data_IF_490548019106
#
_entry.id   IF_490548019106
#
_cell.length_a   1.000
_cell.length_b   1.000
_cell.length_c   1.000
_cell.angle_alpha   90.00
_cell.angle_beta   90.00
_cell.angle_gamma   90.00
#
_symmetry.space_group_name_H-M   'P 1'
#
loop_
_entity.id
_entity.type
_entity.pdbx_description
1 polymer ?
#
# COMPACT_ATOMS: atom_id res chain seq x y z
N UNK A 1 29.50 9.64 16.00
CA UNK A 1 29.51 8.34 14.29
C UNK A 1 27.88 8.18 13.50
N UNK A 2 26.89 7.94 14.33
CA UNK A 2 25.53 7.43 13.59
C UNK A 2 24.77 9.26 13.16
N UNK A 3 25.11 10.26 13.62
CA UNK A 3 24.56 11.71 12.42
C UNK A 3 25.31 11.29 11.73
N UNK A 4 26.80 11.61 11.14
CA UNK A 4 27.48 11.66 9.97
C UNK A 4 26.99 10.73 9.08
N UNK A 5 26.92 9.52 8.73
CA UNK A 5 26.10 8.61 7.75
C UNK A 5 24.63 9.03 7.53
N UNK A 6 23.57 9.80 8.86
CA UNK A 6 22.73 9.98 8.22
C UNK A 6 22.45 11.34 7.18
N UNK A 7 23.72 12.19 7.31
CA UNK A 7 23.89 13.29 6.63
C UNK A 7 24.29 12.98 5.43
N UNK A 8 25.38 12.09 4.97
CA UNK A 8 25.73 11.39 4.04
C UNK A 8 24.71 10.96 3.27
N UNK A 9 23.90 9.73 3.58
CA UNK A 9 23.05 9.29 3.21
C UNK A 9 21.46 9.85 2.54
N UNK A 10 21.45 11.08 2.95
CA UNK A 10 20.06 11.90 2.61
C UNK A 10 19.97 12.06 1.35
N UNK A 11 20.81 12.62 0.43
CA UNK A 11 20.59 12.73 -1.20
C UNK A 11 20.94 11.78 -1.94
N UNK A 12 21.07 10.46 -1.64
CA UNK A 12 20.99 9.13 -1.96
C UNK A 12 19.26 8.59 -1.96
N UNK A 13 19.20 8.78 -0.71
CA UNK A 13 17.76 8.14 -0.64
C UNK A 13 16.45 9.11 -1.10
N UNK A 14 16.71 10.90 -1.25
CA UNK A 14 16.10 11.45 -2.36
C UNK A 14 16.02 11.42 -3.76
N UNK A 15 17.50 10.89 -3.96
CA UNK A 15 17.56 10.41 -5.23
C UNK A 15 16.97 9.50 -5.59
N UNK A 16 16.77 8.17 -5.20
CA UNK A 16 16.33 6.90 -5.11
C UNK A 16 15.08 7.20 -5.20
N UNK A 17 14.16 8.24 -4.28
CA UNK A 17 13.16 8.59 -4.22
C UNK A 17 12.17 9.09 -5.41
N UNK A 18 13.25 10.20 -6.17
CA UNK A 18 12.84 10.85 -7.44
C UNK A 18 12.41 10.09 -8.61
N UNK A 19 13.82 9.08 -8.48
CA UNK A 19 13.69 8.17 -9.79
C UNK A 19 12.63 7.10 -9.38
N UNK A 20 11.94 6.71 -8.34
CA UNK A 20 11.24 6.17 -7.75
C UNK A 20 9.46 7.16 -8.75
N UNK A 21 9.48 8.09 -8.48
CA UNK A 21 8.59 9.30 -8.84
C UNK A 21 8.55 9.13 -10.34
N UNK A 22 9.77 9.63 -10.93
CA UNK A 22 9.55 9.26 -12.60
C UNK A 22 9.32 7.95 -13.46
N UNK A 23 9.41 7.02 -12.47
CA UNK A 23 9.10 5.70 -12.99
C UNK A 23 7.43 5.51 -12.82
N UNK A 24 6.60 6.40 -12.47
CA UNK A 24 4.96 6.54 -12.17
C UNK A 24 4.47 6.33 -10.72
N UNK A 25 5.47 6.23 -10.05
CA UNK A 25 5.04 5.54 -8.29
C UNK A 25 3.95 6.41 -7.81
N UNK A 26 2.92 6.02 -7.67
CA UNK A 26 2.10 6.73 -6.83
C UNK A 26 2.45 7.29 -5.51
N UNK A 27 1.58 8.49 -5.33
CA UNK A 27 2.48 9.28 -3.94
C UNK A 27 2.23 8.56 -2.72
N UNK A 28 0.95 7.83 -2.34
CA UNK A 28 0.59 6.87 -1.23
C UNK A 28 2.27 5.83 -1.88
N UNK A 29 2.40 5.17 -2.45
CA UNK A 29 3.47 4.13 -2.61
C UNK A 29 4.90 4.81 -2.37
N UNK A 30 4.80 6.28 -2.92
CA UNK A 30 6.45 6.87 -2.62
C UNK A 30 6.51 7.17 -0.88
N UNK A 31 5.34 7.37 -0.69
CA UNK A 31 5.24 8.07 1.10
C UNK A 31 5.37 6.61 1.89
N UNK A 32 5.21 5.20 1.38
CA UNK A 32 5.54 4.13 2.18
C UNK A 32 6.80 3.95 2.06
N UNK A 33 7.05 4.26 1.18
CA UNK A 33 8.70 4.07 1.01
C UNK A 33 9.56 4.84 1.56
N UNK A 34 9.36 5.93 1.56
CA UNK A 34 9.43 7.00 2.58
C UNK A 34 9.99 6.16 4.20
N UNK A 35 8.51 6.01 4.22
CA UNK A 35 8.53 5.42 5.82
C UNK A 35 9.33 3.77 5.80
N UNK A 36 9.35 3.43 5.36
CA UNK A 36 10.52 2.03 5.26
C UNK A 36 12.14 2.39 5.35
N UNK A 37 12.22 3.39 4.68
CA UNK A 37 13.30 3.61 4.96
C UNK A 37 13.88 4.60 5.49
N UNK A 38 13.43 5.76 6.18
CA UNK A 38 13.46 6.50 6.95
C UNK A 38 13.82 5.76 8.57
N UNK A 39 12.77 4.80 8.80
CA UNK A 39 13.05 3.41 9.86
C UNK A 39 14.34 2.51 9.47
N UNK A 40 14.76 2.61 8.84
CA UNK A 40 16.02 1.96 8.23
C UNK A 40 16.81 2.66 8.39
N UNK A 41 16.85 4.23 7.99
CA UNK A 41 18.08 5.03 8.59
C UNK A 41 18.15 5.52 10.03
N UNK A 42 16.98 5.32 10.56
CA UNK A 42 17.39 5.61 12.09
C UNK A 42 17.95 4.03 13.11
N UNK A 43 17.72 3.03 12.51
CA UNK A 43 18.03 1.78 13.31
C UNK A 43 19.91 1.72 12.50
N UNK A 44 19.79 1.79 10.90
CA UNK A 44 20.99 1.43 10.57
C UNK A 44 22.25 2.11 11.40
N UNK A 45 23.66 1.73 11.67
CA UNK A 45 24.54 2.30 12.46
C UNK A 45 26.04 2.23 11.31
N UNK A 46 25.81 1.45 10.15
CA UNK A 46 26.99 1.35 10.08
C UNK A 46 26.47 1.80 8.28
N UNK A 47 27.63 2.10 7.11
CA UNK A 47 27.43 2.24 5.84
C UNK A 47 26.80 1.20 5.13
N UNK A 48 26.06 1.72 3.92
CA UNK A 48 25.01 0.08 3.29
C UNK A 48 26.35 -0.40 2.58
N UNK A 49 27.48 -0.30 2.17
CA UNK A 49 28.63 -0.89 2.06
C UNK A 49 28.91 -1.97 3.27
N UNK A 50 29.00 -2.18 4.44
CA UNK A 50 29.30 -3.09 5.31
C UNK A 50 28.41 -3.30 5.96
N UNK A 51 26.97 -3.46 5.31
CA UNK A 51 25.84 -4.37 5.87
C UNK A 51 25.98 -5.65 5.21
N UNK A 52 26.05 -6.26 6.48
CA UNK A 52 25.72 -8.21 6.31
C UNK A 52 24.49 -8.17 6.24
N UNK A 53 24.79 -9.85 5.76
CA UNK A 53 22.69 -10.29 5.97
C UNK A 53 22.40 -10.70 7.51
N UNK A 54 23.44 -10.78 8.63
CA UNK A 54 23.07 -10.51 9.51
C UNK A 54 22.54 -9.23 10.11
N UNK A 55 23.23 -8.00 9.62
CA UNK A 55 22.65 -6.79 10.18
C UNK A 55 20.66 -6.72 9.66
N UNK A 56 20.96 -7.44 8.17
CA UNK A 56 19.69 -7.67 7.53
C UNK A 56 18.38 -8.19 9.08
N UNK A 57 19.19 -9.39 9.22
CA UNK A 57 18.25 -10.42 10.07
C UNK A 57 17.79 -9.73 11.26
N UNK A 58 18.70 -9.10 11.66
CA UNK A 58 18.67 -8.60 13.24
C UNK A 58 17.89 -7.19 12.90
N UNK A 59 17.71 -6.11 12.31
CA UNK A 59 16.35 -5.22 11.99
C UNK A 59 15.10 -6.13 11.62
N UNK A 60 15.19 -6.89 10.68
CA UNK A 60 14.04 -7.82 10.49
C UNK A 60 13.01 -8.29 12.11
N UNK A 61 14.15 -8.67 12.74
CA UNK A 61 13.16 -9.21 13.95
C UNK A 61 12.89 -8.16 14.81
N UNK A 62 13.69 -6.89 14.99
CA UNK A 62 12.93 -5.97 15.48
C UNK A 62 11.64 -5.17 14.83
N UNK A 63 11.50 -5.47 13.27
CA UNK A 63 10.60 -5.09 12.63
C UNK A 63 8.90 -6.23 13.27
N UNK A 64 9.43 -6.93 13.33
CA UNK A 64 8.70 -8.60 13.70
C UNK A 64 8.50 -8.72 15.47
N UNK A 65 8.68 -7.98 16.02
CA UNK A 65 7.99 -6.93 17.59
C UNK A 65 7.05 -6.80 17.55
N UNK A 66 6.99 -5.81 16.27
CA UNK A 66 5.74 -4.72 16.88
C UNK A 66 4.72 -4.62 15.41
N UNK A 67 5.62 -5.74 14.73
CA UNK A 67 4.63 -5.52 13.43
C UNK A 67 4.01 -7.03 12.66
N UNK A 68 2.95 -7.07 12.20
CA UNK A 68 2.56 -8.34 11.49
C UNK A 68 3.47 -8.57 9.93
N UNK A 69 3.21 -9.97 10.15
CA UNK A 69 4.47 -10.14 8.69
C UNK A 69 4.20 -9.46 7.45
N UNK A 70 2.59 -9.20 7.08
CA UNK A 70 2.59 -8.31 5.78
C UNK A 70 3.45 -6.69 6.03
N UNK A 71 2.81 -6.14 7.20
CA UNK A 71 3.22 -4.69 7.31
C UNK A 71 5.33 -4.65 7.51
N UNK A 72 5.54 -6.10 8.00
CA UNK A 72 7.29 -6.04 7.57
C UNK A 72 7.21 -6.49 6.22
N UNK A 73 6.86 -6.96 5.56
CA UNK A 73 7.14 -6.89 4.07
C UNK A 73 7.04 -5.72 3.27
N UNK A 74 6.15 -4.87 4.31
CA UNK A 74 5.99 -3.72 3.12
C UNK A 74 7.10 -2.75 3.62
N UNK A 75 7.45 -2.74 4.96
CA UNK A 75 8.70 -2.08 5.25
C UNK A 75 10.54 -2.71 4.52
N UNK A 76 10.00 -4.02 4.31
CA UNK A 76 11.44 -4.64 3.54
C UNK A 76 11.62 -4.61 2.11
N UNK A 77 10.22 -4.02 1.67
CA UNK A 77 10.36 -4.03 -0.26
C UNK A 77 11.15 -2.69 -0.33
N UNK A 78 10.72 -1.37 -0.13
CA UNK A 78 11.86 -0.42 -0.30
C UNK A 78 13.00 -0.71 0.12
N UNK A 79 13.74 -0.94 0.70
CA UNK A 79 14.72 -1.17 1.75
C UNK A 79 15.64 -1.92 0.19
N UNK A 80 15.31 -2.96 -0.28
CA UNK A 80 15.89 -4.00 -0.60
C UNK A 80 15.75 -3.46 -2.09
N UNK A 81 14.83 -2.56 -2.45
CA UNK A 81 15.08 -2.37 -3.83
C UNK A 81 16.06 -0.83 -3.49
N UNK A 82 16.30 0.12 -2.74
CA UNK A 82 16.86 0.67 -2.61
C UNK A 82 18.68 0.60 -2.07
N UNK A 83 18.59 -0.62 -1.22
CA UNK A 83 20.20 -1.41 -1.58
C UNK A 83 20.46 -1.78 -2.88
N UNK A 84 19.70 -2.37 -3.64
CA UNK A 84 20.12 -3.11 -4.77
C UNK A 84 20.71 -1.46 -5.48
N UNK A 85 19.37 -0.56 -5.82
CA UNK A 85 20.22 0.40 -6.95
C UNK A 85 21.60 1.20 -6.32
N UNK A 86 21.51 1.32 -4.98
CA UNK A 86 22.72 2.53 -4.28
C UNK A 86 23.85 1.69 -4.14
N UNK A 87 23.60 -0.31 -4.18
CA UNK A 87 24.93 -0.61 -4.31
C UNK A 87 25.58 -0.90 -5.59
N UNK A 88 24.76 -1.10 -7.18
CA UNK A 88 24.95 -0.89 -8.00
C UNK A 88 25.61 -0.04 -8.16
N UNK A 89 25.75 1.07 -7.58
CA UNK A 89 26.46 2.61 -8.84
C UNK A 89 25.55 3.51 -8.50
N UNK A 90 23.85 3.16 -8.09
CA UNK A 90 22.94 4.44 -7.53
C UNK A 90 22.98 5.10 -8.62
N UNK A 91 23.22 6.71 -8.97
CA UNK A 91 22.64 7.51 -9.80
C UNK A 91 23.76 7.17 -11.24
N UNK A 92 25.10 6.79 -11.23
CA UNK A 92 26.14 6.48 -12.44
C UNK A 92 25.58 5.34 -13.38
N UNK A 93 24.09 4.95 -12.72
CA UNK A 93 24.13 3.90 -13.79
C UNK A 93 24.79 2.57 -14.12
N UNK A 94 24.86 1.94 -12.88
CA UNK A 94 24.93 0.28 -13.08
C UNK A 94 23.67 -1.03 -13.29
N UNK A 95 23.78 -1.55 -14.03
CA UNK A 95 22.30 -2.49 -14.28
C UNK A 95 23.11 -3.83 -13.36
N UNK A 96 22.71 -3.96 -12.25
CA UNK A 96 22.90 -4.92 -11.54
C UNK A 96 22.32 -5.96 -12.42
N UNK A 97 23.25 -7.05 -13.10
CA UNK A 97 22.08 -8.21 -13.85
C UNK A 97 22.18 -9.51 -12.61
N UNK A 98 21.09 -10.06 -12.70
CA UNK A 98 20.55 -10.44 -11.38
C UNK A 98 20.57 -10.74 -10.26
N UNK A 99 21.06 -10.59 -9.30
CA UNK A 99 21.60 -10.51 -8.02
C UNK A 99 21.27 -9.44 -7.07
N UNK A 100 20.15 -10.05 -5.87
CA UNK A 100 20.62 -8.96 -4.75
C UNK A 100 21.64 -8.42 -4.31
N UNK A 101 22.57 -7.87 -3.66
CA UNK A 101 23.29 -8.05 -3.08
C UNK A 101 23.25 -8.66 -1.63
N UNK A 102 24.13 -9.28 -1.37
CA UNK A 102 24.40 -10.51 -0.46
C UNK A 102 23.15 -9.91 0.93
N UNK A 103 23.52 -9.29 1.60
CA UNK A 103 22.67 -8.52 2.65
C UNK A 103 21.59 -8.66 2.24
N UNK A 104 20.83 -8.33 1.50
CA UNK A 104 19.13 -8.58 1.23
C UNK A 104 18.67 -9.85 0.41
N UNK A 105 19.55 -10.79 0.13
CA UNK A 105 19.39 -11.84 -1.21
C UNK A 105 18.60 -13.06 -0.17
N UNK A 106 18.78 -13.72 0.71
CA UNK A 106 17.86 -14.68 1.39
C UNK A 106 17.00 -13.84 2.42
N UNK A 107 16.59 -13.30 2.76
CA UNK A 107 15.86 -12.52 3.54
C UNK A 107 14.15 -12.50 2.94
N UNK A 108 13.38 -13.67 3.41
CA UNK A 108 12.43 -13.99 2.60
C UNK A 108 11.26 -13.68 3.70
N UNK A 109 10.09 -13.06 3.35
CA UNK A 109 8.88 -12.91 4.57
C UNK A 109 7.59 -14.20 4.12
N UNK A 110 7.33 -15.25 4.99
CA UNK A 110 6.36 -16.17 4.46
C UNK A 110 5.08 -15.12 4.42
N UNK A 111 4.35 -15.05 3.92
CA UNK A 111 3.18 -14.45 3.56
C UNK A 111 2.27 -15.31 4.76
N UNK A 112 1.66 -14.95 5.51
CA UNK A 112 0.49 -15.75 6.01
C UNK A 112 -0.89 -16.22 5.07
N UNK A 113 -1.37 -17.37 5.44
CA UNK A 113 -2.20 -17.54 4.81
C UNK A 113 -3.78 -16.54 5.06
N UNK A 114 -4.38 -16.31 4.17
CA UNK A 114 -5.44 -15.64 4.10
C UNK A 114 -6.08 -16.53 4.95
N UNK A 115 -7.13 -15.82 5.85
CA UNK A 115 -8.27 -16.96 6.58
C UNK A 115 -9.24 -16.07 5.48
N UNK A 116 -10.46 -16.84 5.62
CA UNK A 116 -11.96 -16.20 5.38
C UNK A 116 -12.34 -15.75 6.58
N UNK A 117 -13.01 -14.41 6.34
CA UNK A 117 -14.06 -13.37 7.29
C UNK A 117 -14.48 -14.14 7.72
N UNK A 118 -14.74 -14.10 9.28
CA UNK A 118 -15.61 -14.81 10.23
C UNK A 118 -17.06 -14.29 10.05
N UNK A 119 -17.18 -13.39 9.47
CA UNK A 119 -18.13 -12.06 9.44
C UNK A 119 -18.67 -12.02 8.33
N UNK A 120 -19.80 -12.18 7.45
CA UNK A 120 -20.32 -12.03 6.55
C UNK A 120 -21.71 -10.42 6.56
N UNK A 121 -21.84 -9.43 6.56
CA UNK A 121 -23.07 -8.21 6.32
C UNK A 121 -23.78 -8.97 5.54
N UNK A 122 -25.22 -9.25 6.27
CA UNK A 122 -26.36 -9.57 6.01
C UNK A 122 -27.13 -8.54 5.77
N UNK A 123 -28.31 -8.54 5.22
CA UNK A 123 -29.37 -6.97 4.52
C UNK A 123 -29.60 -6.86 6.42
N UNK A 124 -30.25 -7.72 7.05
CA UNK A 124 -30.62 -7.38 8.49
C UNK A 124 -29.00 -6.46 9.00
N UNK A 125 -28.05 -7.12 9.31
CA UNK A 125 -26.67 -6.44 9.64
C UNK A 125 -26.73 -4.85 8.90
N UNK A 126 -26.81 -4.75 7.55
CA UNK A 126 -26.54 -3.74 7.03
C UNK A 126 -27.81 -2.46 7.22
N UNK A 127 -29.25 -2.80 7.19
CA UNK A 127 -29.87 -2.11 8.19
C UNK A 127 -29.72 -1.61 8.96
N UNK A 128 -29.27 -2.22 10.25
CA UNK A 128 -28.61 -1.79 11.62
C UNK A 128 -27.52 -0.59 11.30
N UNK A 129 -26.56 -0.71 10.70
CA UNK A 129 -25.72 0.33 10.02
C UNK A 129 -26.14 1.50 9.26
N UNK A 130 -27.10 1.17 8.78
CA UNK A 130 -27.74 2.68 8.20
C UNK A 130 -28.69 3.14 9.08
N UNK A 131 -29.65 2.30 10.07
CA UNK A 131 -29.72 3.31 10.87
C UNK A 131 -29.14 3.96 12.21
N UNK A 132 -27.84 3.87 12.26
CA UNK A 132 -26.97 4.65 13.28
C UNK A 132 -26.46 5.54 12.13
N UNK A 133 -26.74 5.84 10.93
CA UNK A 133 -26.16 6.72 10.05
C UNK A 133 -26.89 8.14 10.79
N UNK A 134 -26.38 8.95 10.22
CA UNK A 134 -27.04 10.31 11.27
C UNK A 134 -26.97 11.21 9.33
N UNK A 135 -26.36 10.66 8.36
CA UNK A 135 -26.61 11.80 7.11
C UNK A 135 -27.05 10.43 5.85
N UNK A 136 -27.90 11.09 4.95
CA UNK A 136 -28.10 10.46 3.68
C UNK A 136 -26.94 9.90 3.18
N UNK A 137 -25.79 10.81 2.65
CA UNK A 137 -24.46 10.46 2.41
C UNK A 137 -23.85 9.50 3.15
N UNK A 138 -24.14 9.20 4.40
CA UNK A 138 -23.40 7.76 4.85
C UNK A 138 -24.01 6.96 4.98
N UNK A 139 -25.74 6.55 4.55
CA UNK A 139 -26.96 5.48 4.21
C UNK A 139 -26.33 5.02 2.99
N UNK A 140 -26.23 6.06 1.69
CA UNK A 140 -25.87 6.21 0.18
C UNK A 140 -24.28 5.32 0.45
N UNK A 141 -23.26 5.91 1.32
CA UNK A 141 -22.31 5.56 0.84
C UNK A 141 -22.11 3.77 1.47
N UNK A 142 -22.67 3.27 2.70
CA UNK A 142 -22.40 2.13 2.89
C UNK A 142 -23.50 1.09 2.15
N UNK A 143 -24.47 1.66 1.83
CA UNK A 143 -25.32 0.95 0.91
C UNK A 143 -24.58 0.50 -0.38
N UNK A 144 -23.97 1.66 -1.23
CA UNK A 144 -23.44 1.24 -2.47
C UNK A 144 -21.99 0.14 -2.00
N UNK A 145 -21.28 0.43 -1.27
CA UNK A 145 -20.25 -0.37 -0.81
C UNK A 145 -20.91 -1.82 -0.52
N UNK A 146 -22.17 -2.20 0.33
CA UNK A 146 -22.59 -3.57 0.17
C UNK A 146 -23.09 -3.64 -1.33
N UNK A 147 -23.78 -3.22 -2.21
CA UNK A 147 -24.39 -3.72 -3.10
C UNK A 147 -22.92 -4.21 -4.00
N UNK A 148 -21.89 -3.45 -3.88
CA UNK A 148 -20.93 -3.56 -5.18
C UNK A 148 -19.53 -3.83 -4.50
N UNK A 149 -19.50 -3.83 -3.53
CA UNK A 149 -18.35 -4.81 -2.68
C UNK A 149 -16.95 -3.67 -3.17
N UNK A 150 -16.96 -2.41 -3.54
CA UNK A 150 -16.21 -1.55 -4.25
C UNK A 150 -14.81 -1.61 -3.46
N UNK A 151 -14.00 -0.55 -2.82
CA UNK A 151 -13.09 -0.37 -2.52
C UNK A 151 -13.05 1.21 -1.95
N UNK A 152 -13.47 1.65 -0.33
CA UNK A 152 -13.52 2.83 0.24
C UNK A 152 -13.54 4.26 -0.78
N UNK A 153 -11.77 3.89 -1.53
CA UNK A 153 -11.71 5.43 -2.04
C UNK A 153 -12.37 5.09 -3.78
N UNK A 154 -13.19 3.98 -4.24
CA UNK A 154 -13.55 3.92 -5.36
C UNK A 154 -14.98 5.16 -5.13
N UNK A 155 -15.91 4.49 -4.44
CA UNK A 155 -17.27 4.81 -3.85
C UNK A 155 -16.83 6.50 -3.04
N UNK A 156 -16.24 6.76 -2.64
CA UNK A 156 -15.55 8.22 -1.85
C UNK A 156 -15.56 9.12 -3.15
N UNK A 157 -14.98 8.61 -4.35
CA UNK A 157 -14.78 9.13 -5.21
C UNK A 157 -15.82 9.49 -6.34
N UNK A 158 -17.08 8.82 -5.86
CA UNK A 158 -18.44 8.66 -7.30
C UNK A 158 -18.73 10.08 -7.15
N UNK A 159 -19.47 10.10 -8.41
CA UNK A 159 -19.84 11.53 -8.59
C UNK A 159 -21.47 11.48 -9.38
N UNK A 160 -22.41 11.63 -9.57
CA UNK A 160 -23.56 11.62 -9.64
C UNK A 160 -23.89 11.20 -11.51
N UNK A 161 -22.63 11.66 -12.10
CA UNK A 161 -23.03 11.43 -13.79
C UNK A 161 -22.23 9.74 -13.67
N UNK A 162 -21.61 8.98 -12.73
CA UNK A 162 -21.14 7.76 -12.65
C UNK A 162 -22.46 7.00 -11.99
N UNK A 163 -23.41 7.77 -11.97
CA UNK A 163 -24.62 7.07 -11.88
C UNK A 163 -25.83 7.21 -12.81
N UNK A 164 -25.61 5.79 -13.17
CA UNK A 164 -26.54 5.72 -14.15
C UNK A 164 -27.77 4.34 -14.53
N UNK A 165 -28.95 4.78 -15.14
CA UNK A 165 -29.85 3.80 -15.45
C UNK A 165 -29.82 3.52 -16.85
N UNK A 166 -30.21 2.26 -17.21
CA UNK A 166 -30.70 1.39 -18.21
C UNK A 166 -31.65 0.27 -18.21
N UNK A 167 -31.62 -0.64 -18.91
CA UNK A 167 -32.60 -1.44 -19.07
C UNK A 167 -32.59 -2.72 -18.19
N UNK A 168 -31.67 -3.02 -17.35
CA UNK A 168 -31.40 -3.81 -16.20
C UNK A 168 -31.27 -3.03 -15.06
N UNK A 169 -31.56 -2.03 -14.92
CA UNK A 169 -31.40 -0.92 -13.21
C UNK A 169 -30.57 0.23 -13.63
N UNK A 170 -30.82 0.61 -12.25
CA UNK A 170 -29.87 1.67 -11.69
C UNK A 170 -28.49 0.79 -11.65
N UNK A 171 -27.17 1.16 -12.14
CA UNK A 171 -25.88 1.05 -12.28
C UNK A 171 -24.74 2.32 -11.84
N UNK A 172 -23.85 1.53 -11.26
CA UNK A 172 -22.60 2.57 -10.83
C UNK A 172 -21.12 2.22 -11.78
N UNK A 173 -20.43 3.48 -12.26
CA UNK A 173 -19.63 3.38 -13.00
C UNK A 173 -17.92 3.16 -11.72
N UNK A 174 -17.61 2.52 -11.20
CA UNK A 174 -16.58 2.59 -10.31
C UNK A 174 -15.00 2.39 -10.84
N UNK A 175 -14.33 3.35 -10.45
CA UNK A 175 -12.69 3.94 -11.34
C UNK A 175 -11.97 3.83 -10.21
N UNK A 176 -11.26 2.36 -10.33
CA UNK A 176 -9.82 1.96 -9.59
C UNK A 176 -8.94 1.57 -9.79
N UNK A 177 -7.78 0.80 -8.76
CA UNK A 177 -6.68 0.50 -9.32
C UNK A 177 -6.26 -0.32 -10.71
N UNK A 178 -7.50 -1.02 -10.56
CA UNK A 178 -7.64 -2.18 -11.83
C UNK A 178 -8.33 -1.71 -12.99
N UNK A 179 -9.12 -0.14 -13.09
CA UNK A 179 -9.53 0.46 -14.11
C UNK A 179 -10.85 0.12 -14.03
N UNK A 180 -11.60 0.61 -14.84
CA UNK A 180 -13.39 1.05 -14.79
C UNK A 180 -13.87 -0.58 -14.36
N UNK A 181 -15.13 -0.53 -13.86
CA UNK A 181 -16.38 -1.55 -13.57
C UNK A 181 -16.96 -0.61 -13.45
N UNK A 182 -18.68 -1.68 -14.04
CA UNK A 182 -20.26 -1.24 -14.03
C UNK A 182 -20.42 -2.51 -12.94
N UNK A 183 -21.12 -2.08 -12.05
CA UNK A 183 -21.94 -2.56 -10.98
C UNK A 183 -23.25 -2.01 -10.88
N UNK A 184 -23.78 -3.37 -10.96
CA UNK A 184 -25.58 -2.83 -10.29
C UNK A 184 -25.78 -2.36 -8.92
N UNK A 185 -26.41 -1.67 -8.76
CA UNK A 185 -27.41 -1.48 -7.16
C UNK A 185 -28.78 -2.67 -6.82
N UNK A 186 -28.87 -2.37 -5.73
CA UNK A 186 -29.78 -3.63 -5.37
C UNK A 186 -30.38 -2.87 -3.90
N UNK A 187 -29.83 -2.71 -2.81
CA UNK A 187 -30.17 -2.44 -1.69
C UNK A 187 -30.32 -0.78 -1.56
N UNK A 188 -29.20 -0.44 -2.45
CA UNK A 188 -28.56 1.41 -2.14
C UNK A 188 -30.14 1.58 -3.41
N UNK A 189 -30.61 1.28 -4.06
CA UNK A 189 -31.82 1.95 -4.89
C UNK A 189 -32.21 3.18 -4.64
N UNK A 190 -32.91 2.42 -3.30
CA UNK A 190 -34.09 4.04 -2.57
C UNK A 190 -33.57 5.00 -1.96
N UNK A 191 -31.86 5.05 -1.99
CA UNK A 191 -31.02 5.99 -1.09
C UNK A 191 -30.70 6.68 -2.29
N UNK A 192 -30.60 6.19 -3.75
CA UNK A 192 -29.79 6.67 -4.68
C UNK A 192 -30.85 8.00 -5.61
N UNK A 193 -31.70 7.16 -5.75
CA UNK A 193 -32.90 7.74 -6.28
C UNK A 193 -34.09 8.95 -5.36
#
# INVERSE_FOLDING_TARGET
VSQQHKTESAPALEAFLTLQRSKGLTKGTIHQYRIGLDGFEDWRQKPYEELTQLDMVKYVNILREGLVPTSVQLRLFPIKAFLRWYLSGGIQGGKLKGNYPDCVSEITIKKRRRTKPDVFITPEILEQYLGECRTLQQKVYFAILYDTGARRSEVLNLKIKDVQRDENGLCVELNGKTGYRKNWLHESIPLVM
#
